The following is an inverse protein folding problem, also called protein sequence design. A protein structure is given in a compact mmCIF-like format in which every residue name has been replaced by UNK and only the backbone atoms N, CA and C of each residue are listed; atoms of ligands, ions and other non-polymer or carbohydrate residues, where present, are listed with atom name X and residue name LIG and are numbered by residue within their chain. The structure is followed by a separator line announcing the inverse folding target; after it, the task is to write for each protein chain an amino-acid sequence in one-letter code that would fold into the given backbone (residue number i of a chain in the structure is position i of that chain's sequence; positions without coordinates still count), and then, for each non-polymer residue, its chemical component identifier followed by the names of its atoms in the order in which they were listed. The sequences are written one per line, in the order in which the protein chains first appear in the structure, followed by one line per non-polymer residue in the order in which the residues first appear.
data_IF_210427171641
#
_entry.id   IF_210427171641
#
_cell.length_a   1.000
_cell.length_b   1.000
_cell.length_c   1.000
_cell.angle_alpha   90.00
_cell.angle_beta   90.00
_cell.angle_gamma   90.00
#
_symmetry.space_group_name_H-M   'P 1'
#
loop_
_entity.id
_entity.type
_entity.pdbx_description
1 polymer ?
#
# COMPACT_ATOMS: atom_id res chain seq x y z
N UNK A 1 20.29 -6.19 1.82
CA UNK A 1 19.20 -4.89 1.07
C UNK A 1 19.13 -3.75 2.60
N UNK A 2 19.59 -2.65 1.71
CA UNK A 2 19.07 -1.26 2.52
C UNK A 2 18.08 -0.60 2.49
N UNK A 3 16.76 -0.38 3.50
CA UNK A 3 15.82 -0.31 3.47
C UNK A 3 16.05 1.53 3.76
N UNK A 4 14.98 2.28 3.39
CA UNK A 4 14.36 3.84 3.35
C UNK A 4 13.17 4.60 3.35
N UNK A 5 12.60 5.27 3.45
CA UNK A 5 11.61 5.63 3.50
C UNK A 5 11.68 6.54 2.10
N UNK A 6 11.05 6.83 1.15
CA UNK A 6 10.81 7.88 0.01
C UNK A 6 10.14 9.17 0.57
N UNK A 7 9.89 10.12 0.20
CA UNK A 7 8.97 11.59 0.10
C UNK A 7 8.00 11.56 -1.25
N UNK A 8 7.90 10.98 -1.28
CA UNK A 8 6.90 10.85 -2.84
C UNK A 8 5.29 10.29 -2.87
N UNK A 9 4.68 10.99 -3.07
CA UNK A 9 3.06 11.17 -3.62
C UNK A 9 3.03 9.38 -3.71
N UNK A 10 2.41 8.53 -2.71
CA UNK A 10 2.09 7.16 -3.05
C UNK A 10 0.80 6.92 -4.26
N UNK A 11 -0.04 8.26 -4.27
CA UNK A 11 -0.88 8.19 -5.86
C UNK A 11 -0.64 7.95 -6.56
N UNK A 12 0.56 9.59 -7.49
CA UNK A 12 1.52 9.37 -8.53
C UNK A 12 1.95 8.17 -8.66
N UNK A 13 2.67 7.05 -7.68
CA UNK A 13 3.30 5.94 -7.67
C UNK A 13 2.68 5.03 -8.44
N UNK A 14 1.30 4.80 -7.83
CA UNK A 14 0.65 3.45 -8.39
C UNK A 14 -0.38 4.20 -9.60
N UNK A 15 -0.67 5.66 -9.81
CA UNK A 15 -0.73 6.07 -10.65
C UNK A 15 -0.05 5.75 -12.56
N UNK A 16 1.48 5.99 -11.97
CA UNK A 16 2.46 6.27 -12.84
C UNK A 16 2.88 4.74 -13.16
N UNK A 17 2.68 3.61 -12.29
CA UNK A 17 2.40 2.21 -12.31
C UNK A 17 1.72 1.40 -13.52
N UNK A 18 0.37 2.02 -13.10
CA UNK A 18 -0.74 1.50 -13.81
C UNK A 18 -0.48 2.16 -15.22
N UNK A 19 0.21 3.14 -15.87
CA UNK A 19 0.22 3.39 -17.02
C UNK A 19 1.55 3.17 -17.63
N UNK A 20 2.62 2.99 -16.96
CA UNK A 20 3.40 2.49 -17.39
C UNK A 20 3.59 0.87 -17.75
N UNK A 21 2.89 0.08 -16.81
CA UNK A 21 2.26 -1.53 -16.87
C UNK A 21 1.52 -1.85 -18.41
N UNK A 22 0.68 -0.57 -18.62
CA UNK A 22 -0.34 -0.72 -19.91
C UNK A 22 0.43 -0.70 -21.25
N UNK A 23 1.69 0.22 -20.42
CA UNK A 23 2.94 0.05 -22.38
C UNK A 23 3.45 -0.98 -22.44
N UNK A 24 3.96 -1.36 -21.10
CA UNK A 24 5.32 -2.03 -21.19
C UNK A 24 4.67 -3.63 -20.08
N UNK A 25 3.95 -4.47 -19.63
CA UNK A 25 3.21 -5.34 -18.97
C UNK A 25 4.55 -5.60 -18.39
N UNK A 26 5.65 -6.07 -18.94
CA UNK A 26 6.72 -7.10 -18.48
C UNK A 26 7.74 -6.62 -18.13
N UNK A 27 7.85 -5.19 -17.46
CA UNK A 27 8.96 -4.12 -16.83
C UNK A 27 9.13 -4.59 -15.66
N UNK A 28 7.90 -5.05 -15.11
CA UNK A 28 7.56 -5.14 -13.65
C UNK A 28 7.42 -5.92 -13.00
N UNK A 29 7.59 -6.54 -12.11
CA UNK A 29 6.66 -7.23 -11.40
C UNK A 29 6.10 -6.93 -9.64
N UNK A 30 4.69 -6.79 -10.41
CA UNK A 30 3.71 -6.07 -9.66
C UNK A 30 2.55 -7.37 -8.56
N UNK A 31 2.87 -7.02 -7.28
CA UNK A 31 2.28 -8.12 -6.20
C UNK A 31 1.61 -6.69 -5.07
N UNK A 32 -0.16 -6.80 -5.21
CA UNK A 32 -0.86 -6.14 -4.70
C UNK A 32 -1.26 -7.08 -4.35
N UNK A 33 -1.35 -6.85 -2.54
CA UNK A 33 -1.67 -7.57 -0.74
C UNK A 33 -2.80 -6.86 -0.19
N UNK A 34 -3.93 -7.03 0.05
CA UNK A 34 -4.46 -6.57 1.44
C UNK A 34 -4.28 -7.70 1.96
N UNK A 35 -4.46 -7.29 3.52
CA UNK A 35 -4.51 -7.58 4.91
C UNK A 35 -5.19 -6.92 5.97
N UNK A 36 -6.56 -7.56 6.67
CA UNK A 36 -7.18 -7.10 7.52
C UNK A 36 -6.53 -7.92 8.90
N UNK A 37 -6.18 -6.66 9.73
CA UNK A 37 -5.38 -6.90 10.73
C UNK A 37 -6.24 -6.50 11.96
N UNK A 38 -6.83 -7.50 12.72
CA UNK A 38 -7.79 -7.27 13.49
C UNK A 38 -6.39 -7.03 14.78
N UNK A 39 -6.31 -5.58 15.19
CA UNK A 39 -5.57 -5.89 17.19
C UNK A 39 -6.58 -5.54 17.75
N UNK A 40 -6.41 -6.79 18.81
CA UNK A 40 -6.99 -6.52 20.25
C UNK A 40 -6.55 -5.14 20.73
N UNK A 41 -7.35 -4.34 21.24
CA UNK A 41 -7.13 -3.12 21.94
C UNK A 41 -7.21 -3.78 23.37
N UNK A 42 -5.71 -3.56 24.00
CA UNK A 42 -5.54 -4.10 25.16
C UNK A 42 -6.97 -2.73 25.59
N UNK A 43 -7.55 -3.63 26.47
CA UNK A 43 -8.57 -2.98 27.69
C UNK A 43 -7.93 -1.46 28.63
N UNK A 44 -8.10 -0.56 28.08
CA UNK A 44 -7.23 0.34 28.94
C UNK A 44 -8.22 0.36 30.37
N UNK A 45 -7.53 -0.15 31.35
CA UNK A 45 -7.60 -0.39 32.55
C UNK A 45 -7.86 0.94 33.30
N UNK A 46 -8.83 1.85 32.95
CA UNK A 46 -9.57 2.96 33.68
C UNK A 46 -10.50 2.26 34.27
N UNK A 47 -10.75 1.93 35.56
CA UNK A 47 -11.15 1.64 36.73
C UNK A 47 -12.24 2.49 36.58
N UNK A 48 -13.70 1.36 36.94
CA UNK A 48 -15.10 1.56 38.01
C UNK A 48 -15.99 1.47 37.00
N UNK A 49 -17.12 0.54 37.88
CA UNK A 49 -18.12 0.90 37.82
C UNK A 49 -19.77 0.73 36.86
N UNK A 50 -20.20 -0.59 36.74
CA UNK A 50 -21.49 -0.61 35.95
C UNK A 50 -21.45 -2.13 35.22
N UNK A 51 -21.70 -3.09 35.78
CA UNK A 51 -22.62 -4.25 34.80
C UNK A 51 -23.92 -3.66 33.60
N UNK A 52 -22.59 -3.23 32.37
CA UNK A 52 -23.27 -3.03 31.56
C UNK A 52 -22.55 -4.19 30.12
N UNK A 53 -23.19 -5.16 29.23
CA UNK A 53 -22.54 -5.76 28.59
C UNK A 53 -21.90 -5.06 27.31
N UNK A 54 -20.27 -4.98 27.90
CA UNK A 54 -19.16 -4.62 27.05
C UNK A 54 -18.93 -4.89 25.70
N UNK A 55 -19.31 -4.29 24.70
CA UNK A 55 -19.37 -5.30 23.39
C UNK A 55 -18.10 -4.85 23.47
N UNK A 56 -16.96 -6.03 23.07
CA UNK A 56 -15.23 -5.58 23.17
C UNK A 56 -15.04 -5.34 21.23
N UNK A 57 -15.08 -3.78 21.86
CA UNK A 57 -14.39 -3.21 20.57
C UNK A 57 -13.16 -3.51 19.80
N UNK A 58 -12.66 -4.22 19.01
CA UNK A 58 -11.73 -4.10 18.28
C UNK A 58 -11.51 -3.26 17.16
N UNK A 59 -9.84 -2.88 17.24
CA UNK A 59 -9.81 -2.05 16.39
C UNK A 59 -9.34 -2.65 15.12
N UNK A 60 -10.08 -2.79 13.60
CA UNK A 60 -9.53 -3.02 12.76
C UNK A 60 -8.80 -1.97 12.00
N UNK A 61 -7.15 -2.49 11.75
CA UNK A 61 -6.36 -2.06 10.67
C UNK A 61 -6.05 -2.80 9.70
N UNK A 62 -6.58 -1.98 8.57
CA UNK A 62 -6.21 -2.74 7.07
C UNK A 62 -4.83 -2.29 6.32
N UNK A 63 -4.31 -3.09 5.58
CA UNK A 63 -2.85 -3.31 5.46
C UNK A 63 -2.90 -3.49 4.13
N UNK A 64 -2.80 -2.38 2.97
CA UNK A 64 -2.74 -2.47 2.32
C UNK A 64 -1.51 -2.20 1.60
N UNK A 65 -0.81 -3.85 0.88
CA UNK A 65 0.79 -3.50 0.31
C UNK A 65 0.88 -3.44 -1.11
N UNK A 66 1.79 -3.16 -1.64
CA UNK A 66 2.26 -3.17 -3.04
C UNK A 66 3.33 -3.67 -3.12
N UNK A 67 3.80 -4.16 -3.97
CA UNK A 67 5.10 -4.49 -3.62
C UNK A 67 5.58 -4.50 -5.64
N UNK A 68 6.68 -3.20 -6.12
CA UNK A 68 6.62 -3.24 -7.22
C UNK A 68 8.61 -3.54 -7.68
N UNK A 69 8.92 -4.62 -8.37
CA UNK A 69 10.16 -5.06 -8.41
C UNK A 69 10.27 -4.89 -9.88
N UNK A 70 11.83 -4.93 -10.22
CA UNK A 70 11.83 -4.86 -11.76
C UNK A 70 11.70 -6.62 -11.85
N UNK A 71 11.52 -6.97 -13.33
CA UNK A 71 10.99 -8.17 -14.28
C UNK A 71 12.35 -8.81 -13.36
N UNK A 72 14.15 -8.11 -13.53
CA UNK A 72 14.58 -9.02 -13.76
C UNK A 72 15.74 -8.90 -11.96
N UNK A 73 15.36 -9.94 -11.09
CA UNK A 73 16.20 -9.91 -9.96
C UNK A 73 17.44 -9.01 -9.67
N UNK A 74 18.20 -9.46 -10.79
CA UNK A 74 19.95 -8.67 -11.31
C UNK A 74 19.44 -6.96 -10.84
N UNK A 75 18.93 -6.45 -10.93
CA UNK A 75 18.72 -5.16 -10.64
C UNK A 75 18.20 -4.64 -9.28
N UNK A 76 18.13 -5.25 -8.43
CA UNK A 76 18.59 -5.48 -6.95
C UNK A 76 17.63 -4.22 -6.05
N UNK A 77 16.37 -3.49 -6.71
CA UNK A 77 15.56 -3.21 -5.53
C UNK A 77 14.30 -3.62 -5.95
N UNK A 78 13.55 -2.92 -4.75
CA UNK A 78 11.88 -2.99 -4.34
C UNK A 78 11.71 -1.94 -4.01
N UNK A 79 10.75 -1.35 -4.37
CA UNK A 79 9.61 -0.20 -4.29
C UNK A 79 8.43 -0.24 -3.69
N UNK A 80 8.06 -0.09 -2.12
CA UNK A 80 6.82 -0.74 -1.52
C UNK A 80 6.10 0.47 -1.07
N UNK A 81 4.52 0.41 -1.47
CA UNK A 81 3.43 1.38 -0.95
C UNK A 81 2.61 0.40 0.10
N UNK A 82 2.44 1.34 1.18
CA UNK A 82 2.13 0.39 2.48
C UNK A 82 1.16 1.98 2.64
N UNK A 83 -0.24 0.85 2.85
CA UNK A 83 -1.18 1.72 3.32
C UNK A 83 -2.08 0.96 4.64
N UNK A 84 -1.89 1.89 5.47
CA UNK A 84 -2.66 1.94 6.81
C UNK A 84 -3.70 2.27 6.80
N UNK A 85 -5.00 1.70 7.15
CA UNK A 85 -5.94 2.24 6.99
C UNK A 85 -6.63 1.80 8.34
N UNK A 86 -7.10 2.81 8.83
CA UNK A 86 -7.49 2.60 9.97
C UNK A 86 -9.76 2.10 9.72
N UNK A 87 -10.26 1.33 9.82
CA UNK A 87 -10.71 0.42 9.87
C UNK A 87 -11.90 0.57 11.04
N UNK A 88 -12.49 1.86 11.49
CA UNK A 88 -13.28 2.15 12.83
C UNK A 88 -13.78 1.00 13.72
N UNK A 89 -14.18 0.75 14.71
CA UNK A 89 -15.05 0.05 15.24
C UNK A 89 -16.23 -0.92 14.32
N UNK A 90 -15.68 -2.41 14.20
CA UNK A 90 -17.04 -2.80 13.55
C UNK A 90 -17.35 -3.91 14.36
N UNK A 91 -18.57 -4.21 14.90
CA UNK A 91 -19.49 -5.15 15.54
C UNK A 91 -18.96 -6.02 14.98
N UNK A 92 -18.38 -6.99 16.45
CA UNK A 92 -18.16 -8.79 15.94
C UNK A 92 -19.19 -9.58 15.89
N UNK A 93 -19.35 -9.21 14.34
CA UNK A 93 -20.70 -10.66 14.16
C UNK A 93 -19.45 -11.76 14.05
N UNK A 94 -19.98 -12.59 15.08
CA UNK A 94 -19.08 -14.72 15.25
C UNK A 94 -19.36 -15.12 13.75
N UNK A 95 -18.56 -14.47 12.77
CA UNK A 95 -18.18 -15.45 11.69
C UNK A 95 -16.60 -15.48 11.37
N UNK A 96 -16.10 -16.41 11.36
CA UNK A 96 -14.56 -16.73 10.92
C UNK A 96 -14.04 -15.36 10.31
N UNK A 97 -13.53 -14.43 10.76
CA UNK A 97 -12.73 -13.37 10.35
C UNK A 97 -11.77 -14.21 9.65
N UNK A 98 -12.12 -13.82 8.14
CA UNK A 98 -11.30 -14.44 6.94
C UNK A 98 -10.13 -13.78 7.22
N UNK A 99 -8.98 -14.09 8.17
CA UNK A 99 -7.73 -13.84 8.01
C UNK A 99 -6.99 -13.73 6.56
N UNK A 100 -7.34 -13.05 5.73
CA UNK A 100 -7.38 -13.43 4.12
C UNK A 100 -6.46 -12.56 3.80
N UNK A 101 -4.72 -12.56 3.62
CA UNK A 101 -3.94 -12.23 2.53
C UNK A 101 -4.31 -12.61 1.64
N UNK A 102 -4.86 -11.60 1.13
CA UNK A 102 -5.55 -11.71 -0.42
C UNK A 102 -4.66 -10.77 -1.29
N UNK A 103 -4.43 -11.44 -2.29
CA UNK A 103 -3.99 -10.48 -3.46
C UNK A 103 -4.66 -10.23 -4.35
N UNK A 104 -4.56 -8.61 -4.47
CA UNK A 104 -5.96 -8.00 -5.45
C UNK A 104 -5.36 -7.42 -6.80
N UNK A 105 -5.97 -7.32 -7.46
CA UNK A 105 -5.82 -6.30 -9.02
C UNK A 105 -5.09 -4.90 -8.60
N UNK A 106 -4.36 -4.46 -9.47
CA UNK A 106 -3.73 -2.70 -9.15
C UNK A 106 -4.48 -2.38 -9.51
N UNK A 107 -5.63 -2.22 -9.96
CA UNK A 107 -6.41 -1.13 -10.50
C UNK A 107 -7.49 -1.00 -9.16
N UNK A 108 -7.70 -2.20 -8.78
CA UNK A 108 -8.69 -2.55 -7.17
C UNK A 108 -7.66 -1.93 -6.22
N UNK A 109 -6.34 -1.81 -6.17
CA UNK A 109 -5.32 -1.35 -5.21
C UNK A 109 -5.96 -0.26 -5.23
N UNK A 110 -5.28 0.48 -6.46
CA UNK A 110 -6.07 2.32 -6.81
C UNK A 110 -7.13 2.54 -6.09
N UNK A 111 -8.66 2.20 -6.46
CA UNK A 111 -9.60 2.39 -6.46
C UNK A 111 -10.07 2.70 -4.76
N UNK A 112 -9.51 1.30 -3.97
CA UNK A 112 -9.74 0.84 -2.69
C UNK A 112 -9.09 2.04 -1.71
N UNK A 113 -8.00 2.01 -1.97
CA UNK A 113 -6.70 2.38 -0.71
C UNK A 113 -6.57 3.77 -0.81
N UNK A 114 -6.21 4.11 -2.68
CA UNK A 114 -5.36 5.78 -2.74
C UNK A 114 -6.73 6.55 -3.08
N UNK A 115 -6.54 7.22 -1.52
CA UNK A 115 -7.68 8.55 -1.47
C UNK A 115 -7.00 9.33 -0.37
N UNK A 116 -7.28 10.56 -0.97
CA UNK A 116 -6.48 11.48 -0.05
C UNK A 116 -6.96 11.96 1.35
N UNK A 117 -8.03 11.08 1.99
CA UNK A 117 -9.04 11.04 3.35
C UNK A 117 -8.39 9.71 3.45
N UNK A 118 -8.06 8.90 3.62
CA UNK A 118 -7.74 7.34 3.90
C UNK A 118 -6.53 6.93 3.97
N UNK A 119 -6.62 6.06 5.17
CA UNK A 119 -5.09 5.74 5.99
C UNK A 119 -3.87 6.44 5.80
N UNK A 120 -2.82 5.92 6.43
CA UNK A 120 -1.41 6.84 6.51
C UNK A 120 -1.20 6.12 5.20
N UNK A 121 -0.61 6.88 4.21
CA UNK A 121 0.17 5.86 2.90
C UNK A 121 1.44 6.21 2.64
N UNK A 122 2.49 5.19 2.93
CA UNK A 122 4.41 5.16 3.21
C UNK A 122 4.74 4.46 1.81
N UNK A 123 6.14 5.82 1.24
CA UNK A 123 6.60 4.68 0.24
C UNK A 123 7.70 3.91 0.69
N UNK A 124 8.61 2.79 0.72
CA UNK A 124 9.63 2.10 1.66
C UNK A 124 10.30 2.04 -0.03
N UNK A 125 11.65 2.32 -0.31
CA UNK A 125 12.48 1.94 -0.68
C UNK A 125 13.57 0.17 -0.40
N UNK A 126 13.80 -0.47 -1.31
CA UNK A 126 14.84 -1.53 -0.71
C UNK A 126 15.70 -1.75 -1.83
N UNK A 127 17.02 -1.48 -1.41
CA UNK A 127 18.01 -1.79 -2.64
C UNK A 127 19.31 -2.53 -2.23
N UNK A 128 19.82 -3.55 -2.80
CA UNK A 128 20.75 -4.16 -2.61
C UNK A 128 22.17 -3.95 -2.64
N UNK A 129 22.23 -2.29 -3.74
CA UNK A 129 23.97 -2.16 -3.63
C UNK A 129 23.30 -0.94 -4.49
N UNK A 130 24.35 0.27 -4.12
CA UNK A 130 24.86 1.41 -5.13
C UNK A 130 24.59 1.23 -6.43
N UNK A 131 24.37 0.52 -7.15
CA UNK A 131 23.90 0.73 -8.60
C UNK A 131 22.33 0.37 -8.55
N UNK A 132 21.68 -0.35 -7.54
CA UNK A 132 20.04 -0.52 -7.68
C UNK A 132 19.81 0.15 -7.29
N UNK A 133 20.65 1.20 -5.97
CA UNK A 133 19.91 2.94 -5.76
C UNK A 133 19.66 3.84 -6.90
N UNK A 134 20.86 4.02 -7.87
CA UNK A 134 21.09 5.12 -9.42
C UNK A 134 19.64 3.92 -9.82
N UNK A 135 19.54 2.98 -9.93
CA UNK A 135 18.56 2.17 -10.81
C UNK A 135 16.76 2.78 -10.37
N UNK A 136 16.81 2.63 -9.10
CA UNK A 136 15.49 2.94 -8.13
C UNK A 136 15.33 4.84 -8.07
N UNK A 137 16.45 5.07 -8.02
CA UNK A 137 16.53 7.14 -8.43
C UNK A 137 15.92 7.07 -9.56
N UNK A 138 16.53 7.00 -10.56
CA UNK A 138 16.19 6.71 -12.25
C UNK A 138 14.66 6.91 -12.31
N UNK A 139 14.48 6.19 -11.87
CA UNK A 139 12.71 4.98 -11.68
C UNK A 139 11.85 6.47 -10.62
N UNK A 140 12.00 6.70 -9.64
CA UNK A 140 11.41 7.85 -8.85
C UNK A 140 11.84 9.43 -9.53
N UNK A 141 11.94 9.86 -9.87
CA UNK A 141 12.59 10.83 -10.81
C UNK A 141 12.13 10.80 -12.03
N UNK A 142 11.42 9.86 -12.96
CA UNK A 142 10.85 9.88 -13.93
C UNK A 142 9.20 9.37 -13.63
N UNK A 143 9.10 8.91 -12.38
CA UNK A 143 7.73 9.09 -11.39
C UNK A 143 7.75 10.85 -10.99
N UNK A 144 8.40 11.23 -10.60
CA UNK A 144 7.78 12.96 -9.78
C UNK A 144 8.20 13.51 -11.24
N UNK A 145 8.53 13.54 -12.75
CA UNK A 145 8.69 14.25 -13.78
C UNK A 145 7.13 13.60 -14.60
N UNK A 146 6.43 12.67 -14.17
CA UNK A 146 5.33 12.34 -14.84
C UNK A 146 5.46 12.15 -16.06
N UNK A 147 6.60 11.23 -16.18
CA UNK A 147 6.70 11.09 -17.52
C UNK A 147 5.80 10.72 -19.13
N UNK A 148 4.64 10.10 -18.08
CA UNK A 148 3.71 9.70 -19.28
C UNK A 148 2.81 11.12 -19.39
N UNK A 149 2.96 12.42 -18.70
CA UNK A 149 2.26 13.74 -18.96
C UNK A 149 0.82 13.44 -18.01
N UNK A 150 0.62 14.73 -17.75
CA UNK A 150 -0.85 14.79 -17.28
C UNK A 150 -1.97 14.72 -18.00
N UNK A 151 -2.24 14.58 -19.04
CA UNK A 151 -3.17 14.30 -19.69
C UNK A 151 -3.20 13.18 -20.70
N UNK A 152 -3.39 12.52 -20.67
CA UNK A 152 -4.04 11.09 -22.10
C UNK A 152 -5.44 11.00 -21.34
N UNK A 153 -6.05 11.58 -21.14
CA UNK A 153 -7.52 12.09 -21.47
C UNK A 153 -8.15 13.10 -22.03
N UNK A 154 -9.09 12.92 -23.22
CA UNK A 154 -9.66 13.49 -24.05
C UNK A 154 -9.02 14.13 -25.00
N UNK A 155 -8.83 13.21 -26.46
CA UNK A 155 -9.09 14.07 -27.42
C UNK A 155 -10.37 14.00 -27.58
N UNK A 156 -10.91 14.86 -28.23
CA UNK A 156 -12.45 14.94 -28.88
C UNK A 156 -12.60 16.20 -29.43
#
# INVERSE_FOLDING_TARGET
MRTYPLDIDPGQVVRWIIQEHRVAPSRFRIVAQCASAVRDIPARRELRLGDEEREDLSEVDTIATLEIAPAHAKEGWLLTVEIEDEAGPRLSEKGPLVEGEGQIDLGRFYDEFIRPERGIANVVAAVDDDAAEVRLNALVSSIEQDRHGPNRTAST
#
